data_IF_672704525102
#
_entry.id   IF_672704525102
#
_cell.length_a   1.000
_cell.length_b   1.000
_cell.length_c   1.000
_cell.angle_alpha   90.00
_cell.angle_beta   90.00
_cell.angle_gamma   90.00
#
_symmetry.space_group_name_H-M   'P 1'
#
loop_
_entity.id
_entity.type
_entity.pdbx_description
1 polymer ?
#
# COMPACT_ATOMS: atom_id res chain seq x y z
N UNK A 1 1.90 8.44 12.88
CA UNK A 1 1.65 7.43 14.26
C UNK A 1 0.29 8.43 15.46
N UNK A 2 -0.24 7.28 16.01
CA UNK A 2 -0.97 7.96 17.31
C UNK A 2 -0.90 8.57 18.19
N UNK A 3 -1.50 9.62 18.58
CA UNK A 3 -1.55 10.41 19.35
C UNK A 3 -1.34 9.87 21.16
N UNK A 4 -2.55 8.90 21.08
CA UNK A 4 -3.23 8.45 22.34
C UNK A 4 -2.26 7.45 22.72
N UNK A 5 -1.74 7.25 24.23
CA UNK A 5 -0.73 6.60 24.74
C UNK A 5 1.15 6.50 23.38
N UNK A 6 1.17 7.58 23.02
CA UNK A 6 2.93 7.66 21.99
C UNK A 6 3.40 8.29 23.49
N UNK A 7 4.47 6.69 23.39
CA UNK A 7 6.08 6.71 24.36
C UNK A 7 6.93 8.09 24.08
N UNK A 8 7.15 8.09 25.46
CA UNK A 8 7.85 9.24 26.28
C UNK A 8 8.59 9.83 25.29
N UNK A 9 9.68 9.03 24.17
CA UNK A 9 10.78 9.42 23.91
C UNK A 9 10.31 9.96 22.28
N UNK A 10 9.24 8.99 21.48
CA UNK A 10 8.38 9.68 20.70
C UNK A 10 7.80 11.09 20.56
N UNK A 11 6.99 11.22 21.80
CA UNK A 11 6.32 12.34 22.39
C UNK A 11 7.00 13.38 22.18
N UNK A 12 8.32 13.29 22.87
CA UNK A 12 9.04 14.24 23.11
C UNK A 12 10.15 14.71 22.07
N UNK A 13 10.41 13.80 21.04
CA UNK A 13 11.16 14.35 20.23
C UNK A 13 10.27 15.09 18.70
N UNK A 14 10.26 16.36 19.02
CA UNK A 14 9.83 17.49 18.32
C UNK A 14 10.63 17.29 16.70
N UNK A 15 11.58 16.62 16.67
CA UNK A 15 11.95 16.53 15.57
C UNK A 15 11.44 15.20 14.39
N UNK A 16 11.18 13.91 15.25
CA UNK A 16 10.37 12.60 14.58
C UNK A 16 9.40 13.64 14.41
N UNK A 17 8.69 13.74 15.28
CA UNK A 17 6.83 14.45 14.89
C UNK A 17 6.96 14.98 13.69
N UNK A 18 8.27 16.18 13.59
CA UNK A 18 7.84 17.21 12.18
C UNK A 18 8.01 16.80 10.96
N UNK A 19 8.82 15.04 11.26
CA UNK A 19 9.62 14.36 9.64
C UNK A 19 7.96 14.29 9.11
N UNK A 20 8.20 14.86 7.40
CA UNK A 20 7.23 14.42 6.52
C UNK A 20 7.18 13.62 5.96
N UNK A 21 8.21 12.52 6.43
CA UNK A 21 7.27 10.71 6.08
C UNK A 21 6.46 10.29 7.40
N UNK A 22 6.77 10.68 8.20
CA UNK A 22 6.07 10.55 9.11
C UNK A 22 4.48 11.20 10.03
N UNK A 23 4.34 12.92 10.16
CA UNK A 23 3.67 13.73 10.29
C UNK A 23 2.54 13.78 10.22
N UNK A 24 1.91 13.75 10.61
CA UNK A 24 0.10 14.16 10.65
C UNK A 24 -0.04 15.43 9.31
N UNK A 25 -1.03 15.03 8.72
CA UNK A 25 -1.47 15.90 7.63
C UNK A 25 -2.85 16.25 8.07
N UNK A 26 -3.22 17.40 7.96
CA UNK A 26 -4.34 18.19 7.97
C UNK A 26 -5.22 17.94 6.75
N UNK A 27 -6.34 18.61 6.95
CA UNK A 27 -7.46 18.65 5.55
C UNK A 27 -7.00 20.05 4.90
N UNK A 28 -7.01 20.95 5.57
CA UNK A 28 -6.01 22.37 4.75
C UNK A 28 -4.96 22.35 4.54
N UNK A 29 -4.28 21.54 4.35
CA UNK A 29 -3.22 21.48 3.76
C UNK A 29 -3.47 20.99 2.16
N UNK A 30 -4.32 20.41 1.43
CA UNK A 30 -4.91 20.22 0.30
C UNK A 30 -6.06 20.98 -0.20
N UNK A 31 -7.20 21.03 0.93
CA UNK A 31 -8.35 21.30 0.88
C UNK A 31 -8.97 22.34 1.55
N UNK A 32 -8.25 23.96 1.72
CA UNK A 32 -8.29 25.06 2.39
C UNK A 32 -9.48 25.31 2.82
N UNK A 33 -10.58 25.63 1.87
CA UNK A 33 -11.93 26.09 1.79
C UNK A 33 -12.79 24.83 2.04
N UNK A 34 -12.93 23.55 2.46
CA UNK A 34 -13.12 23.07 3.37
C UNK A 34 -13.69 23.15 4.68
N UNK A 35 -15.15 23.59 4.56
CA UNK A 35 -15.44 23.97 5.75
C UNK A 35 -15.45 22.46 6.91
N UNK A 36 -14.98 23.01 7.66
CA UNK A 36 -15.02 21.93 8.98
C UNK A 36 -16.30 22.08 10.04
N UNK A 37 -16.57 21.02 10.45
CA UNK A 37 -17.39 21.03 11.34
C UNK A 37 -16.73 21.48 12.67
N UNK A 38 -16.78 22.96 13.02
CA UNK A 38 -16.87 22.98 14.89
C UNK A 38 -15.53 22.82 15.51
N UNK A 39 -14.40 24.03 14.67
CA UNK A 39 -12.90 24.29 15.72
C UNK A 39 -12.65 22.72 15.64
N UNK A 40 -12.10 21.96 15.23
CA UNK A 40 -11.25 20.14 15.12
C UNK A 40 -10.75 20.42 14.23
N UNK A 41 -9.19 20.39 13.84
CA UNK A 41 -8.66 20.26 12.63
C UNK A 41 -8.83 18.96 12.86
N UNK A 42 -9.37 18.68 11.13
CA UNK A 42 -9.45 17.67 10.67
C UNK A 42 -8.00 16.74 10.22
N UNK A 43 -7.93 15.31 10.48
CA UNK A 43 -7.05 14.83 9.87
C UNK A 43 -7.52 14.26 8.94
N UNK A 44 -6.40 14.45 7.74
CA UNK A 44 -6.29 13.37 6.58
C UNK A 44 -5.82 11.89 6.58
N UNK A 45 -6.30 11.22 6.33
CA UNK A 45 -6.03 9.32 6.57
C UNK A 45 -4.91 9.50 5.07
N UNK A 46 -3.96 9.15 5.46
CA UNK A 46 -2.81 9.24 3.89
C UNK A 46 -2.01 7.55 4.44
N UNK A 47 -2.04 7.47 3.00
CA UNK A 47 -1.27 6.06 2.37
C UNK A 47 -0.12 6.18 2.35
N UNK A 48 0.80 5.64 3.41
CA UNK A 48 2.35 5.87 3.23
C UNK A 48 2.79 4.35 2.82
N UNK A 49 3.21 4.70 1.53
CA UNK A 49 4.09 3.59 1.07
C UNK A 49 5.63 3.77 1.47
N UNK A 50 6.22 3.02 2.18
CA UNK A 50 7.87 2.94 2.40
C UNK A 50 8.31 1.75 1.70
N UNK A 51 9.19 1.72 1.02
CA UNK A 51 10.05 0.94 -0.24
C UNK A 51 11.65 1.16 0.18
N UNK A 52 12.23 -0.20 0.46
CA UNK A 52 13.83 -0.46 1.36
C UNK A 52 14.09 -1.31 0.11
N UNK A 53 14.96 -0.36 -1.07
CA UNK A 53 15.21 -1.53 -2.01
C UNK A 53 16.72 -2.34 -1.75
N UNK A 54 17.12 -1.96 -0.73
CA UNK A 54 18.22 -3.01 -0.17
C UNK A 54 17.83 -3.97 0.95
N UNK A 55 16.89 -3.61 1.58
CA UNK A 55 16.36 -5.08 2.41
C UNK A 55 15.38 -6.12 1.77
N UNK A 56 15.71 -7.47 2.05
CA UNK A 56 15.10 -8.40 1.74
C UNK A 56 13.32 -8.31 1.93
N UNK A 57 12.57 -8.35 1.34
CA UNK A 57 10.94 -8.78 1.47
C UNK A 57 10.76 -10.26 2.02
N UNK A 58 9.41 -10.66 2.49
CA UNK A 58 9.16 -12.03 2.98
C UNK A 58 8.95 -12.79 1.76
N UNK A 59 9.37 -14.12 1.94
CA UNK A 59 9.82 -15.09 0.94
C UNK A 59 10.78 -14.98 0.02
N UNK A 60 11.96 -13.67 0.19
CA UNK A 60 12.77 -14.12 -0.31
C UNK A 60 14.23 -14.26 0.29
N UNK A 61 14.32 -16.00 -0.86
CA UNK A 61 15.25 -16.66 -0.10
C UNK A 61 16.27 -16.42 -1.32
N UNK A 62 16.71 -15.89 -2.02
CA UNK A 62 17.57 -15.68 -2.94
C UNK A 62 18.69 -15.22 -2.32
N UNK A 63 19.70 -16.03 -1.77
CA UNK A 63 20.97 -15.57 -1.44
C UNK A 63 22.47 -15.07 -2.02
N UNK A 64 21.79 -15.27 -3.71
CA UNK A 64 22.99 -15.04 -4.62
C UNK A 64 22.48 -13.38 -4.59
N UNK A 65 21.77 -12.65 -4.50
CA UNK A 65 21.44 -11.38 -4.35
C UNK A 65 22.07 -10.47 -3.38
N UNK A 66 22.39 -11.37 -1.88
CA UNK A 66 22.74 -10.54 -1.04
C UNK A 66 24.61 -10.04 -0.84
N UNK A 67 24.98 -8.82 -0.45
CA UNK A 67 26.46 -8.51 -0.57
C UNK A 67 26.64 -9.14 0.59
N UNK A 68 28.03 -8.76 0.93
CA UNK A 68 28.87 -9.01 2.34
C UNK A 68 28.95 -8.22 3.36
N UNK A 69 28.08 -7.24 3.00
CA UNK A 69 27.28 -6.26 4.26
C UNK A 69 25.76 -6.65 4.70
N UNK A 70 25.18 -7.68 4.13
CA UNK A 70 23.95 -8.29 4.33
C UNK A 70 22.89 -7.29 3.61
N UNK A 71 23.28 -6.72 2.52
CA UNK A 71 22.37 -5.73 1.90
C UNK A 71 21.99 -6.52 0.49
N UNK A 72 20.82 -6.35 -0.12
CA UNK A 72 20.72 -6.52 -1.42
C UNK A 72 21.76 -5.93 -2.51
N UNK A 73 22.13 -6.60 -3.19
CA UNK A 73 22.89 -5.71 -4.22
C UNK A 73 22.00 -5.58 -5.85
N UNK A 74 21.94 -4.49 -6.15
CA UNK A 74 21.50 -4.08 -7.17
C UNK A 74 20.52 -3.05 -6.99
N UNK A 75 19.80 -2.54 -5.83
CA UNK A 75 18.67 -1.49 -5.51
C UNK A 75 17.78 -1.15 -6.82
N UNK A 76 18.41 -0.94 -7.31
CA UNK A 76 16.99 0.01 -8.84
C UNK A 76 16.71 -1.25 -9.09
N UNK A 77 17.11 -2.32 -9.52
CA UNK A 77 16.27 -3.59 -10.03
C UNK A 77 15.46 -4.58 -9.13
N UNK A 78 15.62 -3.94 -8.11
CA UNK A 78 14.96 -4.39 -6.90
C UNK A 78 13.22 -3.94 -7.36
N UNK A 79 12.24 -4.88 -6.71
CA UNK A 79 10.85 -4.33 -6.57
C UNK A 79 10.69 -4.41 -5.68
N UNK A 80 9.18 -3.56 -4.71
CA UNK A 80 8.24 -4.09 -4.20
C UNK A 80 7.13 -3.61 -4.41
N UNK A 81 6.01 -4.12 -3.37
CA UNK A 81 4.52 -4.01 -4.07
C UNK A 81 3.54 -3.94 -3.21
N UNK A 82 2.16 -4.08 -3.16
CA UNK A 82 1.25 -4.29 -2.28
C UNK A 82 -0.10 -4.65 -3.10
N UNK A 83 -0.90 -5.52 -3.24
CA UNK A 83 -1.99 -5.91 -3.36
C UNK A 83 -3.22 -5.74 -2.69
N UNK A 84 -4.20 -5.49 -3.60
CA UNK A 84 -5.71 -5.82 -2.78
C UNK A 84 -6.96 -6.12 -3.75
N UNK A 85 -7.82 -6.40 -3.31
CA UNK A 85 -9.19 -6.79 -4.38
C UNK A 85 -9.96 -5.65 -4.67
N UNK A 86 -10.82 -5.12 -5.47
CA UNK A 86 -11.58 -4.30 -5.54
C UNK A 86 -12.98 -5.00 -5.44
N UNK A 87 -14.12 -4.19 -4.61
CA UNK A 87 -15.19 -4.44 -4.59
C UNK A 87 -16.29 -4.25 -5.85
N UNK A 88 -15.71 -2.95 -6.42
CA UNK A 88 -16.58 -2.61 -7.72
C UNK A 88 -15.56 -3.28 -9.28
N UNK A 89 -16.22 -4.64 -10.01
CA UNK A 89 -15.28 -5.07 -10.84
C UNK A 89 -15.73 -4.70 -11.69
N UNK A 90 -16.60 -4.19 -12.09
CA UNK A 90 -17.05 -3.79 -13.77
C UNK A 90 -16.85 -2.51 -13.83
N UNK A 91 -15.94 -1.90 -14.19
CA UNK A 91 -15.80 -0.19 -14.14
C UNK A 91 -16.70 -0.18 -15.84
N UNK A 92 -16.50 -0.40 -16.47
CA UNK A 92 -17.64 -0.29 -17.65
C UNK A 92 -18.83 0.52 -17.14
N UNK A 93 -19.48 -0.63 -16.23
CA UNK A 93 -20.91 -0.61 -15.61
C UNK A 93 -21.27 0.81 -14.31
N UNK A 94 -19.94 0.66 -14.02
CA UNK A 94 -19.84 1.53 -12.86
C UNK A 94 -18.89 3.33 -13.09
N UNK A 95 -18.65 3.07 -14.41
CA UNK A 95 -18.59 4.59 -15.35
C UNK A 95 -17.21 4.82 -14.83
N UNK A 96 -16.21 4.08 -14.10
CA UNK A 96 -14.95 4.62 -13.39
C UNK A 96 -14.21 5.05 -15.02
N UNK A 97 -13.34 6.23 -14.69
CA UNK A 97 -12.91 6.84 -15.69
C UNK A 97 -11.04 7.65 -15.34
N UNK A 98 -10.91 7.40 -13.72
CA UNK A 98 -9.57 8.19 -13.40
C UNK A 98 -9.45 7.16 -12.32
N UNK A 99 -7.78 7.27 -11.81
CA UNK A 99 -7.27 6.89 -10.85
C UNK A 99 -6.76 8.32 -10.85
N UNK A 100 -7.02 8.49 -9.23
CA UNK A 100 -6.94 10.11 -8.65
C UNK A 100 -6.47 10.22 -7.42
N UNK A 101 -5.12 10.60 -7.16
CA UNK A 101 -4.52 10.63 -6.01
C UNK A 101 -3.95 12.19 -5.71
N UNK A 102 -3.52 12.59 -4.20
CA UNK A 102 -2.62 13.62 -4.06
C UNK A 102 -1.48 12.78 -3.80
N UNK A 103 -0.05 13.24 -3.98
CA UNK A 103 1.18 12.72 -3.61
C UNK A 103 1.74 14.37 -3.07
N UNK A 104 2.56 14.01 -2.12
CA UNK A 104 2.92 15.14 -1.16
C UNK A 104 4.51 14.94 -2.33
N UNK A 105 4.98 16.21 -2.33
CA UNK A 105 6.50 15.79 -3.02
C UNK A 105 7.37 14.84 -1.99
N UNK A 106 7.54 14.33 -3.07
CA UNK A 106 8.63 13.45 -2.43
C UNK A 106 10.16 13.22 -2.39
N UNK A 107 10.42 14.53 -3.45
CA UNK A 107 11.72 15.50 -2.90
C UNK A 107 11.78 16.27 -1.31
N UNK A 108 10.62 16.37 -0.63
CA UNK A 108 10.93 16.97 1.21
C UNK A 108 11.54 15.87 1.62
N UNK A 109 11.62 14.49 1.45
CA UNK A 109 12.39 14.12 2.57
C UNK A 109 13.61 13.20 1.92
N UNK A 110 13.63 13.57 0.36
CA UNK A 110 15.32 13.58 -0.31
C UNK A 110 15.30 14.42 -1.27
N UNK A 111 16.05 15.56 -0.73
CA UNK A 111 16.24 16.75 -1.70
C UNK A 111 17.28 16.74 -2.46
N UNK A 112 18.49 15.29 -2.96
CA UNK A 112 19.01 15.18 -4.07
C UNK A 112 18.38 14.58 -4.92
N UNK A 113 16.72 14.19 -4.85
CA UNK A 113 15.70 13.91 -5.69
C UNK A 113 15.82 12.27 -5.42
N UNK A 114 14.51 11.64 -6.24
CA UNK A 114 14.62 10.18 -6.37
C UNK A 114 14.55 10.33 -7.68
N UNK A 115 15.06 9.09 -8.17
CA UNK A 115 14.89 8.32 -9.52
C UNK A 115 14.54 7.38 -9.81
N UNK A 116 13.21 6.72 -9.86
CA UNK A 116 11.98 5.61 -9.77
C UNK A 116 11.22 5.60 -10.04
N UNK A 117 10.58 4.67 -9.90
CA UNK A 117 8.99 4.59 -11.05
C UNK A 117 7.99 3.93 -9.92
N UNK A 118 6.82 4.29 -10.06
CA UNK A 118 5.80 3.65 -9.37
C UNK A 118 4.57 3.32 -10.34
N UNK A 119 4.57 1.77 -10.62
CA UNK A 119 3.33 1.26 -11.58
C UNK A 119 1.56 1.38 -10.69
N UNK A 120 0.94 1.43 -11.64
CA UNK A 120 -0.59 1.00 -10.84
C UNK A 120 -1.01 -0.14 -11.76
N UNK A 121 -1.34 -1.53 -11.48
CA UNK A 121 -1.86 -2.53 -12.21
C UNK A 121 -3.74 -2.16 -12.49
N UNK A 122 -4.42 -2.64 -12.76
CA UNK A 122 -5.46 -2.89 -12.77
C UNK A 122 -5.88 -3.84 -13.48
N UNK A 123 -6.65 -4.60 -12.80
CA UNK A 123 -6.85 -6.46 -13.73
C UNK A 123 -7.41 -7.43 -13.31
N UNK A 124 -7.15 -8.61 -13.76
CA UNK A 124 -6.58 -10.19 -13.24
C UNK A 124 -5.17 -10.26 -12.74
N UNK A 125 -4.31 -10.16 -11.61
CA UNK A 125 -3.57 -10.45 -11.63
C UNK A 125 -3.17 -11.69 -10.34
N UNK A 126 -2.22 -12.51 -10.36
CA UNK A 126 -1.72 -13.65 -9.86
C UNK A 126 -1.96 -13.66 -8.06
N UNK A 127 -2.92 -14.49 -7.35
CA UNK A 127 -2.73 -14.09 -5.94
C UNK A 127 -1.45 -15.62 -5.23
N UNK A 128 -0.99 -16.42 -6.35
CA UNK A 128 -0.12 -17.04 -5.91
C UNK A 128 1.08 -16.35 -5.78
N UNK A 129 1.80 -16.13 -4.56
CA UNK A 129 2.57 -15.44 -3.69
C UNK A 129 3.77 -16.34 -3.74
N UNK A 130 3.55 -17.47 -3.07
CA UNK A 130 4.57 -18.83 -3.02
C UNK A 130 5.06 -19.32 -3.76
N UNK A 131 4.46 -19.59 -5.44
CA UNK A 131 4.20 -19.88 -6.59
C UNK A 131 4.75 -21.22 -6.47
N UNK A 132 3.98 -21.84 -6.31
CA UNK A 132 3.31 -23.12 -6.23
C UNK A 132 2.83 -23.98 -6.74
N UNK A 133 1.33 -22.94 -7.06
CA UNK A 133 0.28 -23.16 -7.95
C UNK A 133 -0.61 -24.33 -6.62
N UNK A 134 -0.36 -24.17 -5.15
CA UNK A 134 -1.70 -24.33 -4.29
C UNK A 134 -1.52 -23.02 -3.52
N UNK A 135 -2.97 -22.88 -3.15
CA UNK A 135 -3.30 -22.48 -2.66
C UNK A 135 -3.10 -22.06 -0.71
N UNK A 136 -2.09 -21.21 -0.81
CA UNK A 136 -1.48 -21.23 0.99
C UNK A 136 -2.87 -20.26 1.69
N UNK A 137 -2.83 -21.29 2.99
CA UNK A 137 -3.79 -20.25 4.03
C UNK A 137 -3.44 -20.90 5.25
N UNK A 138 -3.84 -20.20 5.75
CA UNK A 138 -3.29 -20.48 7.66
C UNK A 138 -4.39 -21.02 8.54
N UNK A 139 -5.97 -20.87 8.34
CA UNK A 139 -6.89 -21.46 9.14
C UNK A 139 -6.84 -22.50 9.00
N UNK A 140 -6.45 -23.40 7.90
CA UNK A 140 -7.18 -25.13 7.48
C UNK A 140 -5.93 -25.70 7.86
N UNK A 141 -4.80 -24.98 9.07
CA UNK A 141 -3.67 -25.95 9.13
C UNK A 141 -3.73 -26.83 10.38
N UNK A 142 -3.34 -27.65 10.83
CA UNK A 142 -4.26 -29.17 11.70
C UNK A 142 -3.42 -28.40 12.91
N UNK A 143 -4.36 -28.69 14.06
CA UNK A 143 -4.19 -28.15 15.35
C UNK A 143 -3.67 -28.80 16.18
N UNK A 144 -3.30 -30.43 15.71
CA UNK A 144 -3.21 -31.71 16.46
C UNK A 144 -1.74 -32.41 15.50
N UNK A 145 -1.23 -32.72 15.64
CA UNK A 145 -0.13 -33.35 15.37
C UNK A 145 -0.78 -34.88 14.43
N UNK A 146 -1.75 -35.29 14.58
CA UNK A 146 -2.66 -36.12 14.62
C UNK A 146 -3.40 -36.18 12.92
N UNK A 147 -3.21 -35.01 12.92
CA UNK A 147 -3.84 -34.52 11.59
C UNK A 147 -3.48 -34.07 10.81
N UNK A 148 -1.93 -34.20 10.54
CA UNK A 148 -0.91 -34.56 9.66
C UNK A 148 -1.36 -34.96 8.15
N UNK A 149 -2.72 -35.91 8.25
CA UNK A 149 -2.80 -35.73 7.11
C UNK A 149 -3.78 -35.01 6.19
N UNK A 150 -3.75 -34.37 6.79
CA UNK A 150 -4.71 -32.43 6.22
C UNK A 150 -3.52 -32.14 5.38
N UNK A 151 -2.72 -32.02 4.90
CA UNK A 151 -1.62 -31.02 4.78
C UNK A 151 -1.10 -31.70 3.53
N UNK A 152 -0.47 -31.06 2.48
CA UNK A 152 0.65 -31.13 1.96
C UNK A 152 1.93 -30.17 2.06
N UNK A 153 2.64 -30.79 1.29
CA UNK A 153 4.19 -30.51 1.63
C UNK A 153 4.63 -29.67 0.35
N UNK A 154 4.97 -28.16 0.20
CA UNK A 154 5.46 -28.01 -0.73
C UNK A 154 6.99 -27.45 -0.44
N UNK A 155 7.71 -26.91 -2.03
CA UNK A 155 8.90 -26.01 -1.57
C UNK A 155 8.74 -25.32 -0.36
N UNK A 156 7.80 -24.25 -0.27
CA UNK A 156 7.72 -23.34 1.12
C UNK A 156 7.62 -23.96 1.82
N UNK A 157 6.67 -24.50 2.53
CA UNK A 157 6.20 -25.19 3.57
C UNK A 157 5.26 -25.82 3.41
N UNK A 158 3.68 -26.07 4.39
CA UNK A 158 2.63 -26.52 4.57
C UNK A 158 1.10 -25.98 3.87
N UNK A 159 0.44 -26.36 3.34
CA UNK A 159 -0.30 -26.35 2.73
C UNK A 159 -1.40 -26.85 2.73
N UNK A 160 -2.79 -26.48 3.69
CA UNK A 160 -3.84 -27.19 3.86
C UNK A 160 -4.78 -28.10 2.26
N UNK A 161 -5.12 -29.04 2.02
CA UNK A 161 -5.96 -29.86 0.94
C UNK A 161 -7.31 -29.85 1.06
N UNK A 162 -7.72 -28.72 2.22
CA UNK A 162 -9.17 -28.85 1.96
C UNK A 162 -9.24 -27.46 2.17
N UNK A 163 -10.11 -26.69 1.38
CA UNK A 163 -10.26 -24.91 1.57
C UNK A 163 -11.72 -25.23 3.03
N UNK A 164 -11.73 -24.62 3.92
CA UNK A 164 -12.28 -24.06 4.79
C UNK A 164 -13.50 -23.25 4.61
N UNK A 165 -14.93 -23.90 4.91
CA UNK A 165 -16.16 -22.78 4.41
C UNK A 165 -16.19 -21.53 5.42
N UNK A 166 -15.59 -21.54 6.26
CA UNK A 166 -14.93 -20.61 6.94
C UNK A 166 -13.77 -19.86 7.10
N UNK A 167 -13.86 -18.34 6.61
CA UNK A 167 -12.23 -18.01 6.71
C UNK A 167 -12.00 -17.48 7.85
N UNK A 168 -11.75 -18.25 9.31
CA UNK A 168 -11.51 -17.71 10.75
C UNK A 168 -10.32 -18.87 11.29
N UNK A 169 -9.76 -18.44 12.17
CA UNK A 169 -8.76 -19.43 12.67
C UNK A 169 -9.77 -20.46 13.63
N UNK A 170 -8.84 -21.57 14.18
CA UNK A 170 -10.21 -22.58 15.47
C UNK A 170 -10.27 -21.74 16.65
N UNK A 171 -10.95 -21.86 17.44
CA UNK A 171 -11.57 -21.31 18.40
C UNK A 171 -10.88 -22.43 19.92
N UNK A 172 -10.33 -23.73 19.22
CA UNK A 172 -9.56 -24.11 19.98
C UNK A 172 -8.52 -23.97 20.95
N UNK A 173 -8.25 -24.91 22.13
CA UNK A 173 -7.15 -23.42 22.77
C UNK A 173 -5.90 -24.19 22.41
N UNK A 174 -4.79 -23.06 22.30
CA UNK A 174 -3.91 -23.29 21.68
C UNK A 174 -3.98 -23.50 19.94
N UNK A 175 -4.79 -23.57 19.33
CA UNK A 175 -4.66 -23.90 17.37
C UNK A 175 -4.22 -22.68 17.14
N UNK A 176 -4.00 -21.05 17.77
CA UNK A 176 -3.36 -20.07 17.06
C UNK A 176 -2.30 -20.27 17.15
N UNK A 177 -1.26 -21.17 17.77
CA UNK A 177 -0.15 -21.14 17.61
C UNK A 177 0.65 -22.05 16.56
N UNK A 178 -0.34 -22.93 16.51
CA UNK A 178 -0.21 -23.79 15.24
C UNK A 178 -1.23 -23.40 13.55
N UNK A 179 -2.03 -22.03 13.59
CA UNK A 179 -2.26 -21.56 12.69
C UNK A 179 -2.32 -20.25 12.29
N UNK A 180 -1.48 -18.99 12.96
CA UNK A 180 -1.06 -17.95 12.96
C UNK A 180 0.49 -18.17 12.66
N UNK A 181 0.89 -18.55 11.38
CA UNK A 181 1.93 -18.57 10.78
C UNK A 181 2.90 -18.55 9.93
N UNK A 182 1.98 -17.91 9.31
CA UNK A 182 2.24 -16.64 7.98
C UNK A 182 1.58 -17.84 6.88
N UNK A 183 1.81 -17.38 5.85
CA UNK A 183 1.60 -17.74 4.20
C UNK A 183 2.53 -19.43 3.85
N UNK A 184 3.42 -19.59 4.61
CA UNK A 184 4.25 -21.07 4.29
C UNK A 184 3.67 -21.47 5.21
N UNK A 185 3.06 -21.71 5.86
CA UNK A 185 2.17 -22.68 7.15
C UNK A 185 3.28 -23.46 8.08
N UNK A 186 4.53 -22.73 8.28
CA UNK A 186 5.53 -22.94 9.27
C UNK A 186 5.83 -21.48 10.10
N UNK A 187 5.98 -21.90 11.43
CA UNK A 187 6.79 -21.39 12.47
C UNK A 187 7.95 -21.14 11.87
N UNK A 188 8.90 -20.08 12.18
CA UNK A 188 9.98 -19.63 12.45
C UNK A 188 10.99 -20.75 13.24
N UNK A 189 10.54 -21.44 14.12
CA UNK A 189 10.83 -22.66 14.52
C UNK A 189 11.22 -23.90 13.64
N UNK A 190 10.09 -24.36 12.61
CA UNK A 190 9.60 -24.99 11.68
C UNK A 190 10.90 -24.40 10.08
N UNK A 191 10.75 -22.71 9.96
CA UNK A 191 11.70 -22.86 9.02
C UNK A 191 12.75 -22.69 9.47
N UNK A 192 13.23 -22.78 10.05
CA UNK A 192 14.78 -23.15 10.35
C UNK A 192 15.63 -24.33 9.88
N UNK A 193 14.45 -25.50 9.82
CA UNK A 193 14.19 -26.91 9.59
C UNK A 193 14.29 -27.49 8.15
N UNK A 194 13.32 -26.23 7.19
CA UNK A 194 12.43 -26.51 6.06
C UNK A 194 13.63 -26.57 5.29
N UNK A 195 13.50 -27.53 3.75
CA UNK A 195 15.26 -27.36 3.05
C UNK A 195 15.21 -25.64 2.38
N UNK A 196 14.67 -25.30 1.86
CA UNK A 196 14.32 -24.18 1.20
C UNK A 196 15.39 -22.87 2.50
N UNK A 197 14.61 -23.11 3.60
CA UNK A 197 15.28 -21.93 4.11
C UNK A 197 16.77 -22.13 4.75
N UNK A 198 17.17 -23.77 4.83
CA UNK A 198 17.96 -24.22 5.30
C UNK A 198 19.43 -24.02 4.77
N UNK A 199 18.82 -24.02 3.61
CA UNK A 199 19.77 -23.48 2.23
C UNK A 199 19.88 -22.55 2.32
N UNK A 200 19.01 -21.80 1.91
CA UNK A 200 19.14 -20.20 1.98
C UNK A 200 20.25 -19.56 3.06
N UNK A 201 19.92 -20.50 4.45
CA UNK A 201 20.55 -19.55 5.78
C UNK A 201 21.93 -20.36 5.17
N UNK A 202 22.77 -21.55 4.81
CA UNK A 202 23.97 -21.74 4.47
C UNK A 202 24.68 -21.23 3.41
N UNK A 203 24.04 -20.99 2.83
CA UNK A 203 24.46 -19.86 1.45
C UNK A 203 24.95 -18.23 1.36
N UNK A 204 23.60 -17.80 2.68
CA UNK A 204 24.05 -16.62 3.29
C UNK A 204 25.25 -16.68 4.37
N UNK A 205 25.32 -17.76 4.77
CA UNK A 205 26.76 -18.06 6.00
C UNK A 205 27.90 -17.60 5.36
N UNK A 206 28.11 -18.06 4.03
CA UNK A 206 29.01 -18.19 2.89
C UNK A 206 29.46 -16.79 2.27
N UNK A 207 28.29 -15.89 2.28
CA UNK A 207 28.21 -15.12 1.40
C UNK A 207 28.29 -13.73 2.08
N UNK A 208 27.45 -13.47 3.48
CA UNK A 208 28.31 -12.27 4.80
C UNK A 208 29.48 -12.09 4.81
N UNK A 209 29.76 -11.25 5.33
CA UNK A 209 30.99 -10.97 6.08
C UNK A 209 30.59 -11.82 7.79
N UNK A 210 31.37 -12.38 8.23
CA UNK A 210 31.49 -13.20 9.69
C UNK A 210 30.72 -11.90 10.99
N UNK A 211 31.12 -10.57 10.36
CA UNK A 211 30.53 -9.82 11.81
C UNK A 211 29.12 -9.48 11.27
N UNK A 212 28.75 -9.55 10.34
CA UNK A 212 27.21 -9.57 9.99
C UNK A 212 26.21 -10.82 10.44
N UNK A 213 26.92 -11.92 10.06
CA UNK A 213 26.30 -12.89 10.69
C UNK A 213 26.52 -13.14 11.88
N UNK A 214 27.31 -12.74 12.69
CA UNK A 214 27.54 -12.84 14.33
C UNK A 214 26.19 -12.15 14.82
N UNK A 215 26.42 -10.72 14.18
CA UNK A 215 24.98 -9.44 14.68
C UNK A 215 23.76 -9.79 14.36
N UNK A 216 23.43 -10.53 13.24
CA UNK A 216 22.33 -11.23 13.07
C UNK A 216 21.57 -12.23 14.14
N UNK A 217 22.60 -13.02 14.62
CA UNK A 217 21.76 -13.49 15.48
C UNK A 217 21.36 -13.19 16.91
N UNK A 218 21.60 -11.64 16.98
CA UNK A 218 20.66 -10.97 18.04
C UNK A 218 19.90 -10.14 17.29
N UNK A 219 19.60 -9.79 16.26
CA UNK A 219 19.00 -9.32 15.33
C UNK A 219 17.55 -10.11 15.16
N UNK A 220 16.38 -9.18 16.15
CA UNK A 220 14.84 -10.07 15.99
C UNK A 220 14.48 -10.61 14.45
N UNK A 221 14.65 -9.57 13.42
CA UNK A 221 13.85 -10.02 12.32
C UNK A 221 15.09 -10.08 10.99
N UNK A 222 16.38 -10.90 11.25
CA UNK A 222 17.28 -10.81 10.29
C UNK A 222 16.92 -12.44 9.55
N UNK A 223 17.51 -12.60 8.75
CA UNK A 223 17.67 -14.05 8.31
C UNK A 223 17.57 -15.16 9.30
N UNK A 224 18.66 -14.86 10.18
CA UNK A 224 19.28 -16.41 11.24
C UNK A 224 17.56 -16.17 11.92
N UNK A 225 16.90 -15.15 12.48
CA UNK A 225 15.97 -15.41 13.12
C UNK A 225 14.44 -15.08 13.01
N UNK A 226 14.64 -15.07 11.26
CA UNK A 226 13.36 -15.17 10.66
C UNK A 226 13.53 -15.33 9.30
N UNK A 227 13.95 -16.59 8.97
CA UNK A 227 14.34 -16.98 7.37
C UNK A 227 13.06 -16.75 6.63
N UNK A 228 12.04 -16.94 6.91
CA UNK A 228 11.02 -16.62 5.74
C UNK A 228 10.79 -15.38 5.47
N UNK A 229 11.33 -14.46 6.75
CA UNK A 229 11.32 -12.76 6.85
C UNK A 229 9.81 -12.45 6.72
N UNK A 230 8.70 -12.37 7.32
CA UNK A 230 7.40 -12.54 7.36
C UNK A 230 6.57 -12.63 8.80
N UNK A 231 7.54 -12.56 9.82
CA UNK A 231 7.16 -12.65 11.36
C UNK A 231 6.94 -11.07 11.42
N UNK A 232 5.40 -11.06 12.23
CA UNK A 232 5.07 -9.77 12.40
C UNK A 232 5.34 -9.20 14.10
N UNK A 233 5.41 -8.15 13.49
CA UNK A 233 5.36 -7.14 15.21
C UNK A 233 4.43 -6.03 14.66
N UNK A 234 3.40 -5.73 15.71
CA UNK A 234 2.80 -4.53 15.77
C UNK A 234 3.53 -3.43 16.15
N UNK A 235 3.30 -2.28 15.47
CA UNK A 235 3.62 -1.06 15.32
C UNK A 235 4.10 0.28 17.20
N UNK A 236 3.22 -0.99 17.74
CA UNK A 236 3.85 -0.42 19.59
C UNK A 236 4.05 -1.40 20.25
N UNK A 237 4.72 -1.53 21.16
CA UNK A 237 5.22 -2.41 22.34
C UNK A 237 5.48 -1.79 23.18
N UNK A 238 5.46 -2.58 24.56
CA UNK A 238 6.35 -2.74 25.28
C UNK A 238 8.65 -2.77 25.31
N UNK A 239 8.42 -3.31 24.24
CA UNK A 239 9.97 -3.76 23.51
C UNK A 239 10.48 -2.79 22.92
N UNK A 240 9.74 -2.46 21.96
CA UNK A 240 9.65 -1.05 20.99
C UNK A 240 10.03 -0.13 21.88
N UNK A 241 9.23 0.56 22.92
CA UNK A 241 8.71 1.39 24.05
C UNK A 241 10.81 1.21 24.56
N UNK A 242 10.90 0.55 25.47
CA UNK A 242 12.11 0.10 25.85
C UNK A 242 13.54 0.50 25.07
N UNK A 243 13.68 -0.18 23.59
CA UNK A 243 14.27 0.05 22.86
C UNK A 243 14.64 1.15 22.35
N UNK A 244 13.83 2.14 22.57
CA UNK A 244 13.22 3.64 22.00
C UNK A 244 13.40 3.61 20.20
N UNK A 245 12.13 2.76 19.74
CA UNK A 245 12.48 2.05 17.66
C UNK A 245 11.95 3.28 17.66
N UNK A 246 12.08 4.12 16.63
CA UNK A 246 11.75 5.02 15.33
C UNK A 246 10.39 4.74 14.82
N UNK A 247 10.05 5.69 14.79
CA UNK A 247 8.58 5.85 13.93
C UNK A 247 8.27 5.22 12.48
N UNK A 248 9.82 5.30 11.97
CA UNK A 248 9.45 4.71 10.73
C UNK A 248 9.71 3.01 10.90
N UNK A 249 11.03 2.65 11.82
CA UNK A 249 11.43 1.25 12.04
C UNK A 249 10.27 0.42 12.53
N UNK A 250 9.47 1.29 13.59
CA UNK A 250 8.33 0.51 14.07
C UNK A 250 6.90 0.20 13.05
N UNK A 251 7.26 0.35 11.72
CA UNK A 251 6.55 -0.03 10.76
C UNK A 251 7.02 -1.01 9.47
N UNK A 252 7.58 -1.28 9.84
CA UNK A 252 8.77 -2.11 8.84
C UNK A 252 7.96 -3.78 9.44
N UNK A 253 8.11 -4.50 10.09
CA UNK A 253 7.26 -5.33 10.14
C UNK A 253 6.24 -5.57 10.97
N UNK A 254 5.23 -4.65 9.98
CA UNK A 254 3.65 -4.47 10.53
C UNK A 254 2.92 -5.20 9.64
N UNK A 255 3.30 -5.93 8.53
CA UNK A 255 2.82 -6.10 7.17
C UNK A 255 3.21 -7.78 7.06
N UNK A 256 4.12 -7.87 8.75
CA UNK A 256 4.22 -9.43 8.91
C UNK A 256 3.27 -10.44 8.57
N UNK A 257 3.08 -11.82 8.11
CA UNK A 257 2.01 -13.05 8.43
C UNK A 257 2.32 -14.19 9.30
N UNK A 258 3.47 -14.03 10.06
CA UNK A 258 3.53 -15.03 11.27
C UNK A 258 3.30 -13.97 12.33
N UNK A 259 2.08 -14.86 13.66
CA UNK A 259 1.69 -13.96 14.25
C UNK A 259 1.22 -12.65 14.69
N UNK A 260 0.37 -12.44 13.70
CA UNK A 260 -0.35 -10.91 13.39
C UNK A 260 -1.54 -10.79 14.16
N UNK A 261 -2.32 -12.12 14.33
CA UNK A 261 -3.32 -12.44 14.76
C UNK A 261 -3.48 -12.92 16.33
N UNK A 262 -2.74 -12.61 17.06
CA UNK A 262 -2.90 -13.48 18.63
C UNK A 262 -3.65 -13.62 19.33
N UNK A 263 -4.00 -14.55 20.02
CA UNK A 263 -5.36 -14.89 20.73
C UNK A 263 -4.80 -13.96 22.26
N UNK A 264 -6.25 -13.54 22.34
CA UNK A 264 -6.04 -12.37 23.74
C UNK A 264 -5.30 -13.21 25.15
N UNK A 265 -5.10 -14.52 25.00
CA UNK A 265 -4.15 -15.12 26.41
C UNK A 265 -2.83 -14.48 25.27
N UNK A 266 -2.52 -14.48 24.28
CA UNK A 266 -1.17 -14.29 23.94
C UNK A 266 -0.60 -12.84 24.29
N UNK A 267 -1.38 -12.03 24.54
CA UNK A 267 -1.25 -10.14 23.99
C UNK A 267 -0.83 -9.83 25.75
N UNK A 268 0.32 -9.44 26.06
CA UNK A 268 0.69 -9.16 27.31
C UNK A 268 0.68 -7.26 27.14
N UNK A 269 0.70 -7.18 26.08
CA UNK A 269 -0.22 -5.11 26.37
C UNK A 269 -1.29 -5.01 26.91
N UNK A 270 -1.64 -3.76 27.59
CA UNK A 270 -2.96 -3.51 27.79
C UNK A 270 -3.52 -2.51 26.90
N UNK A 271 -3.48 -2.89 25.49
CA UNK A 271 -3.94 -2.59 24.37
C UNK A 271 -4.18 -3.37 23.32
N UNK A 272 -5.37 -3.50 22.30
CA UNK A 272 -4.74 -4.55 20.93
C UNK A 272 -3.64 -4.25 20.20
N UNK A 273 -3.12 -5.57 20.00
CA UNK A 273 -1.99 -5.19 19.30
C UNK A 273 -1.47 -6.33 17.69
N UNK A 274 -2.98 -6.77 17.91
CA UNK A 274 -2.85 -7.21 16.29
C UNK A 274 -3.40 -6.47 15.57
N UNK A 275 -3.01 -6.85 14.21
CA UNK A 275 -3.06 -6.17 12.69
C UNK A 275 -4.56 -6.62 12.35
N UNK A 276 -4.84 -7.88 12.37
CA UNK A 276 -5.88 -8.74 11.61
C UNK A 276 -6.44 -9.50 12.27
N UNK A 277 -7.76 -9.77 12.26
CA UNK A 277 -8.24 -10.28 12.74
C UNK A 277 -8.78 -12.22 12.09
N UNK A 278 -8.48 -11.65 10.75
CA UNK A 278 -8.63 -13.21 9.87
C UNK A 278 -7.27 -13.38 9.47
N UNK A 279 -7.17 -14.80 9.45
CA UNK A 279 -6.06 -15.40 8.95
C UNK A 279 -5.12 -14.82 7.51
N UNK A 280 -4.56 -14.82 7.45
CA UNK A 280 -3.53 -14.57 5.71
C UNK A 280 -3.88 -15.80 4.86
N UNK A 281 -4.33 -15.22 3.79
CA UNK A 281 -4.56 -16.31 2.34
C UNK A 281 -3.85 -15.89 1.46
N UNK A 282 -3.91 -16.69 0.47
CA UNK A 282 -3.63 -16.00 -1.06
C UNK A 282 -4.33 -15.90 -1.66
N UNK A 283 -5.84 -16.33 -1.28
CA UNK A 283 -6.84 -15.91 -2.31
C UNK A 283 -7.63 -14.68 -1.58
N UNK A 284 -7.06 -13.71 -2.21
CA UNK A 284 -7.20 -11.86 -1.79
C UNK A 284 -8.69 -11.66 -2.12
N UNK A 285 -9.47 -12.16 -2.74
CA UNK A 285 -10.90 -11.91 -3.01
C UNK A 285 -11.80 -12.89 -2.53
N UNK A 286 -11.36 -13.66 -1.75
CA UNK A 286 -12.20 -15.21 -0.89
C UNK A 286 -13.04 -15.45 -1.84
N UNK A 287 -12.90 -15.97 -3.55
CA UNK A 287 -13.56 -17.07 -4.23
C UNK A 287 -13.82 -18.23 -4.37
N UNK A 288 -12.72 -18.59 -3.26
CA UNK A 288 -12.10 -19.77 -2.93
C UNK A 288 -11.34 -20.39 -4.29
N UNK A 289 -10.89 -19.40 -5.13
CA UNK A 289 -9.69 -20.11 -6.25
C UNK A 289 -9.04 -19.35 -6.13
N UNK A 290 -7.71 -19.69 -6.45
CA UNK A 290 -6.55 -19.40 -6.67
C UNK A 290 -6.20 -18.52 -8.85
N UNK A 291 -5.67 -17.40 -8.02
CA UNK A 291 -5.57 -16.70 -9.73
C UNK A 291 -4.42 -16.60 -10.03
N UNK A 292 -3.88 -17.19 -10.93
CA UNK A 292 -3.03 -17.76 -11.26
C UNK A 292 -2.47 -16.70 -13.12
N UNK A 293 -3.71 -15.73 -13.17
CA UNK A 293 -3.53 -14.83 -14.79
C UNK A 293 -2.88 -13.86 -14.09
N UNK A 294 -2.23 -13.31 -15.23
CA UNK A 294 -1.67 -12.13 -15.34
C UNK A 294 -2.32 -10.87 -16.41
N UNK A 295 -3.00 -10.55 -16.05
CA UNK A 295 -3.52 -9.58 -17.32
C UNK A 295 -4.51 -8.56 -17.11
N UNK A 296 -3.74 -7.30 -17.21
CA UNK A 296 -3.95 -5.94 -16.64
C UNK A 296 -3.76 -5.10 -17.51
N UNK A 297 -4.00 -3.73 -16.95
CA UNK A 297 -3.93 -2.47 -17.54
C UNK A 297 -2.45 -2.20 -16.56
N UNK A 298 -1.61 -1.31 -17.22
CA UNK A 298 -0.39 -0.91 -16.67
C UNK A 298 -0.33 0.90 -16.57
N UNK A 299 -0.05 1.59 -15.21
CA UNK A 299 0.03 2.97 -15.46
C UNK A 299 1.42 3.38 -15.04
N UNK A 300 1.99 4.29 -15.62
CA UNK A 300 3.12 4.26 -14.80
C UNK A 300 3.76 5.89 -14.00
N UNK A 301 4.10 6.04 -12.80
CA UNK A 301 4.48 7.35 -12.87
C UNK A 301 6.03 7.53 -12.44
N UNK A 302 7.06 8.30 -13.20
CA UNK A 302 8.36 8.40 -13.00
C UNK A 302 8.17 9.51 -11.61
N UNK A 303 8.98 8.86 -10.53
CA UNK A 303 9.27 9.95 -9.27
C UNK A 303 10.90 10.37 -9.72
N UNK A 304 10.53 11.78 -10.21
CA UNK A 304 12.12 12.23 -10.07
C UNK A 304 11.71 13.78 -10.38
N UNK A 305 12.68 14.66 -10.29
CA UNK A 305 12.20 15.86 -9.74
C UNK A 305 11.67 16.92 -11.31
N UNK A 306 12.42 16.69 -12.55
CA UNK A 306 11.81 16.79 -13.32
C UNK A 306 10.42 16.83 -14.36
N UNK A 307 10.11 15.47 -13.62
CA UNK A 307 8.38 15.03 -13.53
C UNK A 307 7.35 15.47 -13.13
N UNK A 308 7.85 16.36 -11.58
CA UNK A 308 6.96 16.73 -10.99
C UNK A 308 6.76 17.90 -11.08
N UNK A 309 5.66 18.12 -11.87
CA UNK A 309 5.16 19.47 -12.63
C UNK A 309 3.95 19.53 -13.72
N UNK A 310 3.12 20.40 -12.89
CA UNK A 310 1.89 20.45 -13.76
C UNK A 310 1.78 20.49 -15.02
N UNK A 311 0.96 18.88 -15.84
CA UNK A 311 0.95 18.97 -17.16
C UNK A 311 1.92 18.02 -17.58
N UNK A 312 2.54 16.99 -16.40
CA UNK A 312 3.34 16.04 -17.02
C UNK A 312 2.50 14.81 -16.22
N UNK A 313 2.88 13.78 -16.78
CA UNK A 313 2.68 12.52 -16.68
C UNK A 313 1.16 12.42 -15.48
N UNK A 314 0.46 13.35 -16.37
CA UNK A 314 -1.12 13.33 -15.81
C UNK A 314 -1.53 14.01 -14.29
N UNK A 315 -0.30 14.94 -14.21
CA UNK A 315 -0.33 15.68 -13.15
C UNK A 315 -1.00 17.17 -13.03
N UNK A 316 -2.45 16.59 -12.62
CA UNK A 316 -3.64 18.55 -13.58
C UNK A 316 -3.28 19.62 -12.56
N UNK A 317 -2.77 19.40 -10.83
CA UNK A 317 -2.77 20.44 -9.95
C UNK A 317 -1.73 19.98 -8.68
N UNK A 318 -0.96 21.72 -8.91
CA UNK A 318 0.28 21.29 -7.93
C UNK A 318 -0.31 22.25 -6.58
N UNK A 319 -0.41 22.18 -5.53
CA UNK A 319 -0.82 22.72 -4.28
C UNK A 319 0.42 23.13 -3.45
N UNK A 320 0.52 24.25 -2.72
CA UNK A 320 1.67 24.40 -2.15
C UNK A 320 1.18 25.09 -0.81
N UNK A 321 1.53 24.71 0.50
CA UNK A 321 0.85 24.87 1.72
C UNK A 321 1.61 25.54 2.23
N UNK A 322 1.46 26.43 3.64
CA UNK A 322 2.29 26.65 4.16
C UNK A 322 1.96 25.99 5.89
N UNK A 323 3.05 25.16 6.33
CA UNK A 323 2.51 24.08 7.55
C UNK A 323 3.02 24.40 8.28
N UNK A 324 2.87 24.87 9.57
CA UNK A 324 3.99 24.67 11.26
C UNK A 324 4.04 22.88 11.07
N UNK A 325 5.02 23.51 12.24
CA UNK A 325 5.66 21.70 12.30
C UNK A 325 5.36 21.82 13.68
N UNK A 326 5.80 20.59 14.20
CA UNK A 326 5.24 20.20 15.83
C UNK A 326 6.61 21.08 16.44
N UNK A 327 8.12 21.37 15.40
CA UNK A 327 8.97 22.08 16.51
C UNK A 327 8.89 23.43 16.56
N UNK A 328 7.75 23.61 15.79
CA UNK A 328 7.63 25.34 15.40
C UNK A 328 7.85 25.68 14.60
N UNK A 329 8.57 24.87 13.13
CA UNK A 329 9.28 25.84 12.26
C UNK A 329 7.98 25.79 11.20
N UNK A 330 8.14 26.76 10.37
CA UNK A 330 6.82 27.01 9.49
C UNK A 330 7.47 25.91 7.40
N UNK A 331 7.20 25.45 7.45
CA UNK A 331 7.66 25.05 5.62
C UNK A 331 6.73 25.13 4.88
N UNK A 332 6.87 25.24 3.80
CA UNK A 332 5.88 25.61 2.66
C UNK A 332 6.26 23.41 1.60
N UNK A 333 5.29 22.73 1.99
CA UNK A 333 4.85 21.54 1.51
C UNK A 333 4.11 21.60 -0.05
N UNK A 334 4.56 20.93 -0.95
CA UNK A 334 4.06 20.85 -2.40
C UNK A 334 3.08 19.67 -2.04
N UNK A 335 1.61 19.64 -2.61
CA UNK A 335 1.07 18.19 -3.32
C UNK A 335 1.02 18.36 -4.51
N UNK A 336 0.83 17.23 -5.47
CA UNK A 336 0.35 16.80 -6.93
C UNK A 336 -0.56 16.29 -7.06
N UNK A 337 -1.93 16.88 -7.20
CA UNK A 337 -2.66 15.67 -7.63
C UNK A 337 -2.36 15.44 -9.27
N UNK A 338 -2.68 13.90 -9.21
CA UNK A 338 -2.35 13.07 -10.25
C UNK A 338 -4.15 12.51 -10.53
N UNK A 339 -3.93 12.60 -12.21
CA UNK A 339 -5.88 12.38 -12.65
C UNK A 339 -5.14 11.49 -14.17
N UNK A 340 -4.90 10.18 -13.62
CA UNK A 340 -4.71 9.19 -14.91
C UNK A 340 -6.16 8.63 -15.63
N UNK A 341 -6.61 9.02 -16.62
CA UNK A 341 -7.48 8.49 -17.56
C UNK A 341 -6.94 7.07 -17.73
N UNK A 342 -8.26 6.04 -17.53
CA UNK A 342 -8.17 4.79 -17.54
C UNK A 342 -7.90 4.02 -19.17
N UNK A 343 -8.98 5.02 -19.80
CA UNK A 343 -9.28 4.75 -21.43
C UNK A 343 -8.16 6.25 -21.86
N UNK A 344 -6.77 6.43 -21.51
CA UNK A 344 -5.79 6.76 -22.21
C UNK A 344 -5.39 6.16 -23.31
N UNK A 345 -4.50 6.77 -24.08
CA UNK A 345 -3.64 6.12 -25.44
C UNK A 345 -2.68 5.47 -25.13
N UNK A 346 -2.17 4.73 -25.74
CA UNK A 346 -1.24 3.69 -26.25
C UNK A 346 0.34 4.29 -25.16
N UNK A 347 0.29 5.68 -25.44
CA UNK A 347 1.56 6.23 -24.46
C UNK A 347 1.21 6.14 -22.96
N UNK A 348 0.24 6.24 -22.61
CA UNK A 348 -0.25 6.58 -21.15
C UNK A 348 -0.84 4.82 -20.53
N UNK A 349 -1.13 3.96 -21.16
CA UNK A 349 -1.45 2.48 -20.62
C UNK A 349 -0.61 1.26 -21.38
N UNK A 350 -0.41 1.06 -20.96
CA UNK A 350 0.13 -0.34 -20.88
C UNK A 350 -1.05 -1.53 -21.13
N UNK A 351 -0.77 -2.97 -22.04
CA UNK A 351 -1.62 -3.79 -21.59
C UNK A 351 -1.12 -4.89 -21.46
N UNK A 352 -0.95 -5.68 -20.59
CA UNK A 352 0.04 -6.65 -20.29
C UNK A 352 -1.36 -7.88 -20.25
N UNK A 353 -0.68 -9.20 -21.04
CA UNK A 353 -1.57 -10.65 -21.38
C UNK A 353 -2.55 -10.08 -21.99
N UNK A 354 -3.69 -10.88 -21.99
CA UNK A 354 -4.80 -11.19 -22.77
C UNK A 354 -6.13 -10.03 -22.58
N UNK A 355 -5.62 -8.82 -21.54
CA UNK A 355 -6.62 -7.87 -21.11
C UNK A 355 -7.49 -7.14 -22.66
N UNK A 356 -8.98 -6.90 -22.52
CA UNK A 356 -9.65 -6.70 -23.45
C UNK A 356 -10.49 -5.43 -23.25
N UNK A 357 -11.01 -5.57 -21.58
CA UNK A 357 -12.00 -5.00 -21.54
C UNK A 357 -11.67 -4.66 -20.49
N UNK A 358 -13.07 -3.78 -19.40
CA UNK A 358 -13.03 -2.91 -18.48
C UNK A 358 -14.00 -3.96 -17.31
N UNK A 359 -14.27 -4.83 -17.52
CA UNK A 359 -15.90 -5.95 -17.02
C UNK A 359 -15.37 -6.62 -16.03
N UNK A 360 -14.01 -6.79 -15.62
CA UNK A 360 -13.35 -7.76 -14.74
C UNK A 360 -12.18 -7.30 -14.54
N UNK A 361 -12.02 -6.49 -13.63
CA UNK A 361 -10.69 -5.63 -12.74
C UNK A 361 -10.93 -6.18 -11.43
N UNK A 362 -10.39 -7.13 -11.15
CA UNK A 362 -10.59 -7.52 -9.81
C UNK A 362 -9.67 -7.36 -8.65
N UNK A 363 -8.04 -6.74 -8.84
CA UNK A 363 -7.54 -6.28 -8.14
C UNK A 363 -6.89 -5.12 -8.54
N UNK A 364 -5.97 -4.14 -7.76
CA UNK A 364 -5.25 -3.36 -7.85
C UNK A 364 -4.05 -3.33 -7.27
N UNK A 365 -2.91 -3.80 -7.80
CA UNK A 365 -1.20 -3.45 -7.18
C UNK A 365 -0.69 -2.61 -7.94
N UNK A 366 0.38 -2.24 -6.75
CA UNK A 366 0.88 -0.91 -6.57
C UNK A 366 2.42 -1.26 -6.80
N UNK A 367 3.40 -1.22 -7.15
CA UNK A 367 4.69 -1.52 -7.04
C UNK A 367 5.82 -0.21 -7.72
N UNK A 368 7.27 -0.04 -6.84
CA UNK A 368 7.68 1.30 -6.83
C UNK A 368 9.07 -0.10 -7.12
N UNK A 369 9.74 0.59 -8.25
CA UNK A 369 11.26 0.06 -8.83
C UNK A 369 12.18 1.22 -9.27
N UNK A 370 13.15 1.02 -9.66
CA UNK A 370 13.86 2.19 -10.11
C UNK A 370 15.14 2.89 -9.05
N UNK A 371 14.67 2.84 -7.71
CA UNK A 371 15.21 3.22 -6.53
C UNK A 371 16.30 3.00 -5.96
N UNK A 372 17.54 3.69 -5.62
CA UNK A 372 18.41 3.57 -5.21
C UNK A 372 18.86 3.48 -3.50
N UNK A 373 17.98 3.87 -2.88
CA UNK A 373 17.74 4.67 -1.96
C UNK A 373 15.89 4.38 -1.17
N UNK A 374 16.17 3.95 -0.03
CA UNK A 374 14.88 4.14 0.92
C UNK A 374 14.29 5.20 0.70
N UNK A 375 12.72 5.21 0.06
CA UNK A 375 11.60 5.70 -0.68
C UNK A 375 10.44 6.02 0.18
N UNK A 376 9.95 6.83 0.57
CA UNK A 376 8.48 7.06 0.92
C UNK A 376 7.80 8.06 0.27
N UNK A 377 6.46 7.52 -0.44
CA UNK A 377 5.00 8.36 -1.10
C UNK A 377 3.92 8.15 -0.14
N UNK A 378 3.60 9.61 0.05
CA UNK A 378 2.23 9.59 0.67
C UNK A 378 1.57 10.39 0.64
N UNK A 379 0.44 9.20 -0.07
CA UNK A 379 -0.72 9.56 -0.79
C UNK A 379 -1.63 10.02 0.29
N UNK A 380 -2.28 11.67 -0.53
CA UNK A 380 -3.72 11.39 0.28
C UNK A 380 -4.68 11.48 -0.39
N UNK A 381 -6.00 10.64 -0.40
CA UNK A 381 -7.06 10.38 -1.51
C UNK A 381 -6.15 9.32 -2.13
N UNK A 382 -6.87 8.29 -2.79
CA UNK A 382 -6.37 7.22 -3.46
C UNK A 382 -7.47 6.57 -4.32
N UNK A 383 -8.48 7.54 -5.16
CA UNK A 383 -9.84 7.03 -5.50
C UNK A 383 -9.67 6.66 -7.07
N UNK A 384 -10.72 6.02 -7.09
CA UNK A 384 -11.55 5.46 -8.84
C UNK A 384 -12.34 6.21 -8.79
N UNK A 385 -12.14 7.39 -9.72
CA UNK A 385 -13.08 8.45 -10.18
C UNK A 385 -14.19 8.45 -10.59
N UNK A 386 -15.80 8.09 -10.87
CA UNK A 386 -16.47 7.74 -11.96
C UNK A 386 -16.88 9.28 -12.54
N UNK A 387 -17.05 9.11 -14.10
CA UNK A 387 -17.43 9.75 -15.01
C UNK A 387 -18.88 10.26 -15.17
N UNK A 388 -19.49 11.38 -14.92
CA UNK A 388 -20.81 11.57 -14.53
C UNK A 388 -21.46 11.51 -16.49
N UNK A 389 -22.09 10.88 -16.34
CA UNK A 389 -22.70 10.82 -18.00
C UNK A 389 -24.25 11.92 -18.49
N UNK A 390 -23.83 12.75 -18.87
CA UNK A 390 -24.77 14.03 -19.32
C UNK A 390 -25.05 13.44 -20.58
N UNK A 391 -26.28 12.97 -21.03
CA UNK A 391 -26.79 13.12 -22.35
C UNK A 391 -26.63 14.57 -23.16
N UNK A 392 -26.18 14.96 -23.71
CA UNK A 392 -25.88 16.60 -24.66
C UNK A 392 -27.56 15.87 -25.11
N UNK A 393 -28.51 16.92 -25.19
CA UNK A 393 -29.55 16.70 -25.95
C UNK A 393 -30.28 17.71 -26.82
N UNK A 394 -29.11 18.91 -27.00
CA UNK A 394 -29.59 20.16 -27.54
C UNK A 394 -28.75 20.00 -28.66
N UNK A 395 -28.82 20.32 -30.42
CA UNK A 395 -28.04 20.39 -31.51
C UNK A 395 -26.93 20.91 -31.35
N UNK A 396 -25.98 20.98 -32.01
CA UNK A 396 -24.82 21.22 -31.75
C UNK A 396 -24.73 22.22 -32.83
N UNK A 397 -25.42 22.34 -33.72
CA UNK A 397 -25.41 23.82 -34.73
C UNK A 397 -26.94 23.69 -35.09
N UNK A 398 -27.55 24.94 -35.34
CA UNK A 398 -28.78 25.62 -35.89
C UNK A 398 -29.29 24.52 -37.26
N UNK A 399 -29.88 23.82 -37.65
CA UNK A 399 -30.59 22.91 -38.67
C UNK A 399 -29.85 24.38 -40.12
N UNK A 400 -28.98 23.29 -40.69
CA UNK A 400 -28.10 24.10 -42.07
C UNK A 400 -27.02 24.92 -41.87
N UNK A 401 -26.81 24.76 -40.30
CA UNK A 401 -25.80 25.86 -40.38
C UNK A 401 -24.15 24.92 -40.60
N UNK A 402 -23.44 25.22 -41.89
CA UNK A 402 -22.01 24.50 -41.48
C UNK A 402 -21.43 24.36 -40.39
N UNK A 403 -21.39 22.75 -40.17
CA UNK A 403 -20.83 22.36 -38.93
C UNK A 403 -19.21 22.82 -39.06
N UNK A 404 -18.76 23.79 -37.81
CA UNK A 404 -17.26 23.81 -37.57
C UNK A 404 -16.64 23.31 -37.09
N UNK A 405 -15.95 22.21 -37.59
CA UNK A 405 -14.51 21.68 -37.34
C UNK A 405 -13.83 22.01 -36.49
N UNK A 406 -13.61 23.12 -35.99
CA UNK A 406 -12.64 23.62 -35.45
C UNK A 406 -13.07 23.62 -33.76
N UNK A 407 -14.32 23.38 -33.56
CA UNK A 407 -15.27 23.06 -32.03
C UNK A 407 -14.51 22.31 -31.37
N UNK A 408 -14.10 22.76 -30.37
CA UNK A 408 -13.78 21.32 -29.26
C UNK A 408 -14.34 21.72 -27.93
N UNK A 409 -14.98 20.16 -27.68
CA UNK A 409 -15.98 20.43 -26.08
C UNK A 409 -14.81 20.15 -25.20
N UNK A 410 -14.71 20.61 -24.43
CA UNK A 410 -13.76 19.93 -22.92
C UNK A 410 -14.65 20.07 -21.79
N UNK A 411 -14.66 18.53 -21.23
CA UNK A 411 -16.22 18.35 -20.46
C UNK A 411 -14.73 18.04 -19.14
N UNK A 412 -14.89 18.83 -17.97
CA UNK A 412 -14.26 18.76 -16.89
C UNK A 412 -15.17 18.66 -15.45
N UNK A 413 -14.90 17.54 -14.34
CA UNK A 413 -15.82 17.25 -13.40
C UNK A 413 -15.40 18.69 -12.56
N UNK A 414 -16.22 19.34 -11.68
CA UNK A 414 -15.52 20.44 -10.69
C UNK A 414 -16.66 19.99 -9.70
N UNK A 415 -15.98 20.56 -8.84
CA UNK A 415 -16.36 20.47 -7.08
C UNK A 415 -16.07 21.74 -6.53
N UNK A 416 -16.64 22.01 -5.59
CA UNK A 416 -16.11 23.06 -4.67
C UNK A 416 -15.13 22.90 -3.82
N UNK A 417 -14.75 21.81 -3.56
CA UNK A 417 -13.58 21.27 -2.78
C UNK A 417 -11.99 21.15 -3.26
N UNK A 418 -12.33 21.23 -4.85
CA UNK A 418 -11.02 20.82 -5.74
C UNK A 418 -11.27 22.25 -6.66
N UNK A 419 -12.18 23.07 -6.60
CA UNK A 419 -12.25 24.15 -7.89
C UNK A 419 -12.86 25.29 -6.69
N UNK A 420 -12.53 25.65 -5.64
CA UNK A 420 -13.25 26.82 -4.99
C UNK A 420 -12.26 28.19 -4.98
N UNK A 421 -11.16 27.29 -5.35
CA UNK A 421 -9.98 28.72 -5.81
C UNK A 421 -10.25 29.29 -7.20
N UNK A 422 -11.30 28.59 -7.72
CA UNK A 422 -11.32 29.00 -9.17
C UNK A 422 -10.32 28.75 -9.83
N UNK A 423 -9.69 27.87 -9.89
CA UNK A 423 -8.57 27.34 -10.71
C UNK A 423 -8.74 25.90 -10.56
N UNK A 424 -8.47 25.31 -11.81
CA UNK A 424 -8.22 25.56 -12.90
C UNK A 424 -9.48 26.16 -13.84
N UNK A 425 -10.69 25.97 -13.23
CA UNK A 425 -12.12 26.62 -13.86
C UNK A 425 -12.58 27.04 -12.46
N UNK A 426 -13.29 28.39 -12.92
CA UNK A 426 -14.06 29.07 -12.11
C UNK A 426 -15.17 28.69 -11.95
N UNK A 427 -15.68 28.10 -10.85
CA UNK A 427 -16.66 26.94 -9.82
C UNK A 427 -17.17 28.03 -9.09
N UNK A 428 -18.74 28.27 -9.26
CA UNK A 428 -19.65 28.48 -8.12
C UNK A 428 -21.06 28.28 -8.42
N UNK A 429 -20.80 27.91 -7.09
CA UNK A 429 -22.23 27.14 -6.53
C UNK A 429 -23.82 28.18 -7.06
N UNK A 430 -24.54 27.23 -7.85
CA UNK A 430 -25.38 27.64 -8.43
C UNK A 430 -26.40 28.43 -7.47
N UNK A 431 -26.89 29.78 -7.53
CA UNK A 431 -28.33 30.32 -6.73
C UNK A 431 -29.05 29.85 -6.14
N UNK A 432 -29.11 30.06 -5.10
CA UNK A 432 -30.12 28.55 -4.08
C UNK A 432 -29.58 27.66 -3.39
N UNK A 433 -28.55 27.22 -4.28
CA UNK A 433 -27.78 25.91 -3.38
C UNK A 433 -27.42 26.22 -2.13
N UNK A 434 -27.53 26.17 -1.10
CA UNK A 434 -26.47 26.23 0.03
C UNK A 434 -26.07 24.71 0.66
N UNK A 435 -24.66 24.64 0.87
CA UNK A 435 -23.74 23.25 1.42
C UNK A 435 -24.47 22.83 2.53
N UNK A 436 -25.44 21.47 2.52
CA UNK A 436 -25.30 21.08 3.89
C UNK A 436 -24.08 20.45 4.09
N UNK A 437 -23.39 20.31 5.02
CA UNK A 437 -22.36 19.87 5.85
C UNK A 437 -22.73 19.08 7.04
N UNK A 438 -23.74 17.48 6.58
CA UNK A 438 -23.59 16.85 7.66
C UNK A 438 -22.55 15.95 8.54
N UNK A 439 -22.60 16.85 9.91
CA UNK A 439 -21.33 16.12 9.96
C UNK A 439 -21.10 14.73 10.57
N UNK A 440 -21.98 13.83 10.06
CA UNK A 440 -22.30 12.48 10.31
C UNK A 440 -21.46 11.82 9.49
N UNK A 441 -21.85 12.10 7.94
CA UNK A 441 -21.08 11.26 6.81
C UNK A 441 -19.86 11.78 6.42
N UNK A 442 -18.93 10.65 7.04
CA UNK A 442 -17.83 10.91 6.24
C UNK A 442 -18.14 10.52 4.34
N UNK A 443 -17.97 11.25 3.38
CA UNK A 443 -18.21 11.39 2.39
C UNK A 443 -17.49 10.46 1.34
N UNK A 444 -17.97 9.03 1.43
CA UNK A 444 -17.32 7.84 0.90
C UNK A 444 -17.72 8.42 -1.00
N UNK A 445 -16.90 9.59 -1.30
CA UNK A 445 -16.60 10.01 -2.66
C UNK A 445 -15.97 8.74 -3.26
#
# INVERSE_FOLDING_TARGET
>A
YPQTNTPAHIRNDLAALSDHRTRIVYQDEIYPNRQEASNVDTKLAILNLAYYPEERGSYNVNASEVGPDGKLLNPKNRWGGIMRRLESTDFEKANIEYIQFWLMDPMLTNPDGYNGELYINLGDISEDILRDGKKAFEHGLPISPDDAGRVDSTIWGLVPRTTSTVVAFSNEPGSRALQDVGLNGLSTAQEQNWPIYRQYLADLQNRVSPAVWDQWSTERFSPRNDPAGDNFHYYRGTDYDEEEVSILDRYKHYNGTEGNSPATEQQTESYGTASTLTPDIEDINLDNTLNEYEKYYQYKVIIRPDMMEVGRQHITEKKVSRVTLRNGETQEVTWYQFKIPLKGDSASVQKIGSIRNWKSIRFMRMYMTGFEHETHLRFATLDLVRGEWRQYTRDLAPVGAPVNTGASIDVQTVNIEENSTRTPINYVLPPGVSRQTDPGQAQLI
#
